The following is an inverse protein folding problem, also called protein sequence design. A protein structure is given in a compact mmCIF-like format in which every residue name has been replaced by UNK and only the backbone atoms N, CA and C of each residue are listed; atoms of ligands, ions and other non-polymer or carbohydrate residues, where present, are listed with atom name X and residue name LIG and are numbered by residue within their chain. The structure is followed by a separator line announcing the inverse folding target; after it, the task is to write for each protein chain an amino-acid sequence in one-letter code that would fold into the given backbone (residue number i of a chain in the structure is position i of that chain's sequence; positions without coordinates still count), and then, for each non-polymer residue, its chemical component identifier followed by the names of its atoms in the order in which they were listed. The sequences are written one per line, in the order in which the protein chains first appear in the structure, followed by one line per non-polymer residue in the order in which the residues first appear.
data_IF_094848798112
#
_entry.id   IF_094848798112
#
_cell.length_a   1.000
_cell.length_b   1.000
_cell.length_c   1.000
_cell.angle_alpha   90.00
_cell.angle_beta   90.00
_cell.angle_gamma   90.00
#
_symmetry.space_group_name_H-M   'P 1'
#
loop_
_entity.id
_entity.type
_entity.pdbx_description
1 polymer ?
#
# COMPACT_ATOMS: atom_id res chain seq x y z
N UNK A 1 -4.73 14.94 -10.52
CA UNK A 1 -3.78 15.41 -9.98
C UNK A 1 -2.27 16.45 -10.48
N UNK A 2 -1.99 17.62 -9.77
CA UNK A 2 -0.68 17.91 -10.40
C UNK A 2 0.81 17.18 -10.10
N UNK A 3 1.28 17.24 -10.77
CA UNK A 3 2.78 15.99 -10.76
C UNK A 3 3.65 16.61 -9.71
N UNK A 4 3.50 15.72 -8.44
CA UNK A 4 4.64 16.05 -7.28
C UNK A 4 6.28 15.30 -7.89
N UNK A 5 6.86 16.59 -8.39
CA UNK A 5 8.38 16.70 -8.83
C UNK A 5 8.71 16.47 -7.28
N UNK A 6 8.71 16.63 -6.64
CA UNK A 6 9.69 16.56 -5.36
C UNK A 6 9.50 14.80 -5.05
N UNK A 7 8.63 13.80 -5.07
CA UNK A 7 7.97 12.95 -4.77
C UNK A 7 9.22 11.63 -6.25
N UNK A 8 8.36 12.54 -7.29
CA UNK A 8 9.54 11.85 -8.42
C UNK A 8 11.13 12.10 -8.22
N UNK A 9 11.67 12.90 -7.70
CA UNK A 9 12.89 13.03 -7.54
C UNK A 9 13.36 12.52 -6.75
N UNK A 10 12.66 11.84 -5.07
CA UNK A 10 13.24 11.21 -4.30
C UNK A 10 13.05 9.83 -4.25
N UNK A 11 12.42 9.80 -5.47
CA UNK A 11 11.77 7.95 -5.71
C UNK A 11 13.15 8.02 -7.10
N UNK A 12 13.45 8.48 -7.89
CA UNK A 12 14.23 8.31 -8.66
C UNK A 12 15.89 8.65 -8.25
N UNK A 13 16.34 8.98 -6.75
CA UNK A 13 17.50 9.13 -6.38
C UNK A 13 17.47 7.65 -5.39
N UNK A 14 16.61 7.50 -4.67
CA UNK A 14 16.69 5.89 -4.06
C UNK A 14 16.41 5.18 -4.12
N UNK A 15 16.03 4.87 -5.74
CA UNK A 15 15.49 3.83 -6.08
C UNK A 15 16.31 2.75 -6.49
N UNK A 16 18.20 3.80 -7.57
CA UNK A 16 18.99 2.92 -7.37
C UNK A 16 19.50 2.19 -6.24
N UNK A 17 20.16 3.03 -4.99
CA UNK A 17 20.54 2.99 -4.06
C UNK A 17 20.15 1.81 -3.40
N UNK A 18 18.33 1.83 -3.17
CA UNK A 18 17.95 0.84 -3.17
C UNK A 18 18.12 -0.90 -3.82
N UNK A 19 17.79 -0.56 -4.71
CA UNK A 19 18.22 -1.71 -5.83
C UNK A 19 20.07 -2.26 -5.40
N UNK A 20 20.47 -1.35 -5.11
CA UNK A 20 22.05 -1.94 -5.29
C UNK A 20 21.98 -2.52 -3.66
N UNK A 21 21.66 -1.60 -2.76
CA UNK A 21 21.86 -2.38 -1.25
C UNK A 21 20.77 -3.84 -1.10
N UNK A 22 19.87 -3.52 -1.47
CA UNK A 22 18.49 -4.31 -1.50
C UNK A 22 18.53 -5.27 -2.86
N UNK A 23 19.03 -6.07 -3.30
CA UNK A 23 19.00 -6.67 -4.51
C UNK A 23 17.45 -6.90 -4.81
N UNK A 24 16.46 -6.83 -5.41
CA UNK A 24 14.98 -7.04 -5.34
C UNK A 24 14.61 -7.71 -6.96
N UNK A 25 13.44 -8.18 -7.78
CA UNK A 25 12.99 -8.42 -8.07
C UNK A 25 11.50 -8.33 -8.44
N UNK A 26 10.73 -7.44 -9.15
CA UNK A 26 9.59 -7.24 -9.21
C UNK A 26 9.05 -7.87 -10.15
N UNK A 27 8.04 -8.65 -10.08
CA UNK A 27 6.59 -9.38 -10.97
C UNK A 27 5.02 -8.14 -11.10
N UNK A 28 4.52 -8.75 -12.25
CA UNK A 28 3.33 -7.92 -12.23
C UNK A 28 3.19 -6.66 -12.07
N UNK A 29 3.78 -6.07 -13.00
CA UNK A 29 3.58 -4.55 -12.88
C UNK A 29 2.62 -4.43 -13.41
N UNK A 30 2.29 -4.85 -15.11
CA UNK A 30 1.06 -5.01 -16.09
C UNK A 30 -0.29 -4.90 -15.25
N UNK A 31 -0.16 -5.38 -14.12
CA UNK A 31 -1.31 -5.60 -13.24
C UNK A 31 -1.99 -3.90 -12.80
N UNK A 32 -0.86 -2.92 -12.38
CA UNK A 32 -0.97 -2.19 -11.86
C UNK A 32 -1.87 -0.90 -12.91
N UNK A 33 -3.01 -0.63 -12.99
CA UNK A 33 -3.56 0.18 -13.85
C UNK A 33 -2.83 1.60 -14.22
N UNK A 34 -2.53 1.61 -15.53
CA UNK A 34 -1.69 3.27 -15.62
C UNK A 34 -2.18 4.50 -15.30
N UNK A 35 -3.87 3.99 -15.43
CA UNK A 35 -4.12 5.35 -15.38
C UNK A 35 -5.46 5.01 -14.59
N UNK A 36 -5.97 6.65 -13.72
CA UNK A 36 -7.34 6.25 -13.06
C UNK A 36 -7.10 6.11 -11.37
N UNK A 37 -7.47 6.06 -10.75
CA UNK A 37 -7.88 5.43 -8.99
C UNK A 37 -7.39 3.68 -9.37
N UNK A 38 -6.17 3.59 -8.39
CA UNK A 38 -6.08 2.24 -7.80
C UNK A 38 -5.89 1.96 -6.02
N UNK A 39 -6.04 1.02 -5.50
CA UNK A 39 -5.59 0.68 -4.41
C UNK A 39 -4.84 -0.38 -4.16
N UNK A 40 -3.72 -0.09 -3.74
CA UNK A 40 -2.12 -0.94 -3.51
C UNK A 40 -2.33 -1.84 -2.48
N UNK A 41 -2.19 -2.73 -2.26
CA UNK A 41 -2.48 -3.72 -0.58
C UNK A 41 -1.50 -4.15 -0.79
N UNK A 42 -0.84 -4.20 -0.12
CA UNK A 42 1.04 -5.49 0.62
C UNK A 42 0.40 -5.59 2.07
N UNK A 43 1.47 -6.76 1.64
CA UNK A 43 1.92 -6.91 3.40
C UNK A 43 2.97 -6.33 3.66
N UNK A 44 3.23 -6.06 4.79
CA UNK A 44 4.11 -5.17 5.30
C UNK A 44 5.30 -6.08 6.36
N UNK A 45 6.39 -6.34 5.48
CA UNK A 45 7.61 -6.70 5.92
C UNK A 45 8.67 -5.95 6.80
N UNK A 46 8.85 -4.86 5.78
CA UNK A 46 10.35 -3.78 5.76
C UNK A 46 9.43 -2.29 6.29
N UNK A 47 10.06 -1.20 6.84
CA UNK A 47 10.00 0.19 7.13
C UNK A 47 10.16 0.58 5.15
N UNK A 48 11.41 -0.63 4.46
CA UNK A 48 11.35 -0.08 2.92
C UNK A 48 10.64 -0.42 2.29
N UNK A 49 9.67 -1.00 2.39
CA UNK A 49 8.44 -1.45 1.64
C UNK A 49 7.37 -0.31 0.55
N UNK A 50 7.46 0.61 1.68
CA UNK A 50 6.63 1.86 0.47
C UNK A 50 7.97 2.63 -0.84
N UNK A 51 8.92 2.25 -0.18
CA UNK A 51 9.77 2.51 -1.36
C UNK A 51 9.84 1.96 -2.52
N UNK A 52 10.17 0.34 -2.22
CA UNK A 52 10.57 -0.33 -2.90
C UNK A 52 8.73 -0.71 -4.00
N UNK A 53 7.93 -0.34 -3.41
CA UNK A 53 6.44 -0.37 -3.97
C UNK A 53 6.37 1.21 -5.25
N UNK A 54 7.11 2.12 -4.12
CA UNK A 54 6.81 3.12 -4.89
C UNK A 54 7.89 3.61 -6.26
N UNK A 55 9.07 2.81 -6.26
CA UNK A 55 10.28 2.71 -7.18
C UNK A 55 9.81 1.65 -8.13
N UNK A 56 8.61 0.61 -7.84
CA UNK A 56 8.52 0.11 -8.92
C UNK A 56 7.38 0.28 -9.76
N UNK A 57 6.71 0.90 -9.39
CA UNK A 57 5.31 1.51 -9.88
C UNK A 57 5.48 2.94 -10.25
N UNK A 58 5.38 2.92 -11.53
CA UNK A 58 5.48 4.47 -12.41
C UNK A 58 4.54 5.25 -11.77
N UNK A 59 3.71 5.88 -10.91
CA UNK A 59 2.55 5.86 -10.25
C UNK A 59 3.01 6.81 -9.00
N UNK A 60 2.78 8.21 -8.51
CA UNK A 60 2.75 8.65 -7.48
C UNK A 60 1.83 7.74 -6.71
N UNK A 61 2.52 7.32 -5.62
CA UNK A 61 1.29 6.56 -4.72
C UNK A 61 1.09 7.37 -3.16
N UNK A 62 0.03 7.38 -2.50
CA UNK A 62 -0.13 8.38 -1.41
C UNK A 62 -0.43 6.93 -0.10
N UNK A 63 0.58 6.77 0.56
CA UNK A 63 0.74 5.61 1.62
C UNK A 63 0.27 6.49 3.07
N UNK A 64 -0.43 5.27 3.46
CA UNK A 64 -0.61 6.06 5.16
C UNK A 64 0.51 5.96 6.06
N UNK A 65 0.62 6.45 6.98
CA UNK A 65 1.59 6.42 7.47
C UNK A 65 1.03 6.76 8.90
N UNK A 66 1.99 6.16 10.45
CA UNK A 66 1.89 6.52 11.61
C UNK A 66 2.08 7.61 11.80
N UNK A 67 0.80 8.40 12.65
CA UNK A 67 0.95 9.88 12.96
C UNK A 67 2.07 10.49 13.68
N UNK A 68 2.86 9.56 14.40
CA UNK A 68 4.34 9.72 15.44
C UNK A 68 4.63 10.17 14.20
N UNK A 69 5.03 9.99 13.00
CA UNK A 69 6.35 10.02 12.24
C UNK A 69 6.18 11.92 11.70
N UNK A 70 5.06 12.38 12.19
CA UNK A 70 4.56 13.84 11.77
C UNK A 70 4.80 14.45 13.33
N UNK A 71 4.98 13.86 14.50
CA UNK A 71 5.19 15.00 15.52
C UNK A 71 6.44 15.30 14.91
N UNK A 72 8.11 15.01 14.34
CA UNK A 72 8.66 15.62 14.53
C UNK A 72 9.09 16.64 13.17
N UNK A 73 9.05 17.71 13.09
CA UNK A 73 8.38 18.81 12.31
C UNK A 73 9.34 18.52 11.08
N UNK A 74 10.74 18.35 10.67
CA UNK A 74 11.51 17.85 9.35
C UNK A 74 10.82 17.20 9.22
N UNK A 75 10.69 15.82 9.51
CA UNK A 75 10.65 14.41 8.85
C UNK A 75 8.65 14.41 8.47
N UNK A 76 7.98 15.07 9.39
CA UNK A 76 6.63 15.22 8.56
C UNK A 76 6.52 15.79 7.82
N UNK A 77 7.07 17.21 7.64
CA UNK A 77 7.27 18.01 6.44
C UNK A 77 7.58 17.37 5.57
N UNK A 78 8.38 16.24 5.09
CA UNK A 78 8.95 15.36 3.83
C UNK A 78 8.13 14.33 3.79
N UNK A 79 7.62 13.90 4.65
CA UNK A 79 6.42 12.88 4.16
C UNK A 79 5.61 13.19 3.75
N UNK A 80 4.88 14.46 4.54
CA UNK A 80 3.70 15.43 3.57
C UNK A 80 4.24 15.63 1.82
N UNK A 81 5.44 16.28 2.06
CA UNK A 81 5.55 16.36 0.43
C UNK A 81 5.98 15.19 0.15
N UNK A 82 6.59 13.71 0.18
CA UNK A 82 5.84 12.85 -0.39
C UNK A 82 5.06 11.80 -0.66
N UNK A 83 3.69 13.17 0.42
CA UNK A 83 2.55 12.22 -0.46
C UNK A 83 1.31 11.45 0.68
N UNK A 84 2.44 10.87 1.88
CA UNK A 84 1.76 10.79 2.90
C UNK A 84 0.88 11.44 3.62
N UNK A 85 -0.05 10.59 4.33
CA UNK A 85 -0.36 11.56 5.40
C UNK A 85 -1.02 10.51 6.96
N UNK A 86 -0.88 11.09 8.02
CA UNK A 86 -1.05 10.71 9.25
C UNK A 86 -2.22 9.93 9.68
N UNK A 87 -2.29 8.45 10.26
CA UNK A 87 -3.00 7.91 10.76
C UNK A 87 -3.45 7.51 12.25
N UNK A 88 -3.97 7.82 13.30
CA UNK A 88 -3.98 6.88 14.30
C UNK A 88 -4.85 6.05 14.03
N UNK A 89 -3.76 5.03 14.65
CA UNK A 89 -4.01 3.05 15.05
C UNK A 89 -4.30 2.87 16.20
N UNK A 90 -4.96 3.64 17.22
CA UNK A 90 -5.29 3.45 18.04
C UNK A 90 -6.74 3.53 18.31
N UNK A 91 -7.23 3.71 17.07
CA UNK A 91 -8.87 3.47 17.03
C UNK A 91 -9.12 4.00 15.56
N UNK A 92 -10.89 3.41 15.38
CA UNK A 92 -11.56 4.44 14.11
C UNK A 92 -11.12 5.43 13.66
N UNK A 93 -10.15 5.72 12.63
CA UNK A 93 -9.44 7.19 12.15
C UNK A 93 -10.38 7.61 11.18
N UNK A 94 -11.55 8.18 11.44
CA UNK A 94 -12.83 8.58 10.52
C UNK A 94 -11.92 9.89 9.81
N UNK A 95 -11.11 10.63 10.10
CA UNK A 95 -10.12 11.56 9.67
C UNK A 95 -9.19 10.73 8.31
N UNK A 96 -8.32 9.99 8.74
CA UNK A 96 -7.69 9.35 7.46
C UNK A 96 -8.57 8.66 6.54
N UNK A 97 -9.73 7.65 7.05
CA UNK A 97 -10.47 7.31 6.21
C UNK A 97 -11.05 7.86 5.25
N UNK A 98 -11.80 9.11 5.47
CA UNK A 98 -11.89 9.77 4.29
C UNK A 98 -11.36 10.25 3.57
N UNK A 99 -9.52 10.86 3.98
CA UNK A 99 -8.52 11.29 3.40
C UNK A 99 -8.51 9.80 2.28
N UNK A 100 -8.04 8.99 2.78
CA UNK A 100 -8.25 7.57 1.72
C UNK A 100 -8.93 7.76 0.64
N UNK A 101 -10.42 7.54 0.92
CA UNK A 101 -11.60 7.73 -0.01
C UNK A 101 -11.44 9.05 -0.53
N UNK A 102 -10.92 10.54 -0.46
CA UNK A 102 -10.61 11.23 -1.56
C UNK A 102 -9.78 11.42 -2.43
N UNK A 103 -8.61 11.12 -1.80
CA UNK A 103 -7.05 10.38 -2.78
C UNK A 103 -7.57 9.84 -4.16
N UNK A 104 -8.60 8.28 -3.90
CA UNK A 104 -9.02 7.45 -4.54
C UNK A 104 -10.03 7.97 -5.53
N UNK A 105 -11.07 9.11 -5.06
CA UNK A 105 -12.43 9.78 -5.75
C UNK A 105 -11.13 11.39 -7.00
N UNK A 106 -10.57 11.27 -6.53
CA UNK A 106 -9.30 12.02 -7.09
C UNK A 106 -8.24 11.66 -7.99
N UNK A 107 -8.99 10.11 -8.45
CA UNK A 107 -8.24 9.21 -9.50
C UNK A 107 -6.62 8.94 -8.88
N UNK A 108 -6.59 9.65 -7.71
CA UNK A 108 -5.20 9.02 -7.36
C UNK A 108 -4.80 7.58 -6.67
N UNK A 109 -3.37 6.99 -6.53
CA UNK A 109 -3.58 5.92 -6.50
C UNK A 109 -2.99 5.69 -4.49
N UNK A 110 -3.95 5.06 -3.73
CA UNK A 110 -3.29 4.60 -2.33
C UNK A 110 -2.75 3.17 -2.22
N UNK A 111 -1.74 3.77 -1.42
CA UNK A 111 -0.52 2.11 -0.97
C UNK A 111 -1.21 2.26 0.43
N UNK A 112 -1.45 0.45 0.98
CA UNK A 112 -1.70 0.29 2.31
C UNK A 112 -1.43 -0.96 2.58
N UNK A 113 -0.94 -0.27 3.87
CA UNK A 113 -0.74 -2.32 4.64
C UNK A 113 -1.76 -2.26 5.99
N UNK A 114 -3.19 -3.46 5.31
CA UNK A 114 -3.77 -3.56 6.18
C UNK A 114 -3.66 -4.09 7.17
N UNK A 115 -3.08 -4.75 7.64
CA UNK A 115 -2.06 -5.29 8.93
C UNK A 115 -2.01 -4.20 9.60
N UNK A 116 -1.74 -3.20 9.73
CA UNK A 116 -1.77 -1.80 10.23
C UNK A 116 -0.32 -1.96 11.10
N UNK A 117 0.48 -2.71 10.97
CA UNK A 117 1.79 -3.60 11.88
C UNK A 117 2.22 -3.73 10.96
N UNK A 118 4.56 -3.99 10.90
CA UNK A 118 5.16 -4.61 10.34
C UNK A 118 4.86 -6.22 10.57
N UNK A 119 4.38 -7.30 10.16
CA UNK A 119 4.33 -8.47 9.77
C UNK A 119 6.18 -9.60 10.37
N UNK A 120 6.34 -10.15 11.24
CA UNK A 120 6.89 -10.94 11.60
C UNK A 120 6.34 -12.71 11.28
N UNK A 121 7.54 -13.29 10.94
CA UNK A 121 7.51 -14.43 10.26
C UNK A 121 6.49 -15.32 10.74
N UNK A 122 6.26 -15.38 12.31
CA UNK A 122 6.07 -16.05 13.24
C UNK A 122 3.92 -15.69 13.43
N UNK A 123 3.52 -14.41 13.00
CA UNK A 123 2.30 -13.87 13.17
C UNK A 123 1.05 -14.19 12.68
N UNK A 124 0.13 -14.42 12.70
CA UNK A 124 -0.91 -14.49 12.27
C UNK A 124 -1.50 -13.47 10.57
N UNK A 125 -2.02 -13.83 9.89
CA UNK A 125 -1.88 -13.04 9.07
C UNK A 125 -3.14 -11.95 8.34
N UNK A 126 -3.44 -12.46 9.41
CA UNK A 126 -4.87 -11.32 10.45
C UNK A 126 -4.73 -9.70 9.75
N UNK A 127 -5.52 -9.70 8.81
CA UNK A 127 -6.04 -7.82 7.86
C UNK A 127 -7.07 -6.94 8.65
N UNK A 128 -6.62 -6.17 8.93
CA UNK A 128 -8.03 -4.92 9.38
C UNK A 128 -9.10 -4.76 8.32
N UNK A 129 -10.49 -4.71 8.65
CA UNK A 129 -11.08 -4.72 7.72
C UNK A 129 -11.76 -3.30 6.81
N UNK A 130 -10.76 -2.25 7.05
CA UNK A 130 -10.32 -0.79 6.72
C UNK A 130 -9.89 -0.53 5.49
N UNK A 131 -9.41 -1.41 5.05
CA UNK A 131 -8.94 -1.79 3.20
C UNK A 131 -10.14 -2.33 2.46
N UNK A 132 -10.86 -3.36 3.12
CA UNK A 132 -11.82 -4.01 2.08
C UNK A 132 -13.30 -2.67 2.54
N UNK A 133 -13.69 -1.95 3.45
CA UNK A 133 -14.32 -1.54 3.39
C UNK A 133 -14.50 0.42 2.65
N UNK A 134 -13.16 0.08 2.46
CA UNK A 134 -12.61 1.33 1.46
C UNK A 134 -12.65 1.07 -0.38
N UNK A 135 -12.44 -0.35 -0.39
CA UNK A 135 -12.63 -1.11 -1.54
C UNK A 135 -14.20 -0.84 -1.95
N UNK A 136 -15.09 -1.06 -1.26
CA UNK A 136 -15.72 -1.30 -1.51
C UNK A 136 -17.29 -0.16 -1.25
N UNK A 137 -16.18 0.75 -0.85
CA UNK A 137 -16.68 2.33 -0.98
C UNK A 137 -16.57 3.28 -2.15
N UNK A 138 -15.44 2.54 -2.92
CA UNK A 138 -15.15 3.49 -4.22
C UNK A 138 -14.80 2.62 -4.94
N UNK A 139 -15.45 1.31 -5.02
CA UNK A 139 -15.64 0.52 -6.60
C UNK A 139 -13.79 0.75 -7.17
N UNK A 140 -13.20 1.11 -6.65
CA UNK A 140 -11.33 1.37 -7.62
C UNK A 140 -11.03 -0.09 -7.60
N UNK A 141 -9.98 -0.58 -8.72
CA UNK A 141 -9.33 -1.49 -8.50
C UNK A 141 -8.49 -1.81 -7.68
N UNK A 142 -8.59 -3.15 -6.76
CA UNK A 142 -7.74 -3.49 -5.64
C UNK A 142 -6.79 -4.13 -6.39
N UNK A 143 -5.59 -3.89 -6.32
CA UNK A 143 -4.05 -4.65 -6.88
C UNK A 143 -3.36 -4.79 -5.34
N UNK A 144 -3.31 -6.40 -5.12
CA UNK A 144 -2.75 -7.47 -4.22
C UNK A 144 -1.20 -7.28 -4.24
N UNK A 145 0.04 -7.20 -3.15
CA UNK A 145 1.35 -6.94 -3.64
C UNK A 145 1.76 -8.04 -2.36
N UNK A 146 2.75 -8.81 -2.78
CA UNK A 146 3.46 -9.53 -2.01
C UNK A 146 4.88 -9.57 -1.84
N UNK A 147 5.38 -8.66 -0.92
CA UNK A 147 7.04 -8.34 -0.68
C UNK A 147 7.34 -9.91 0.15
N UNK A 148 8.30 -10.33 -0.25
CA UNK A 148 8.95 -11.59 0.43
C UNK A 148 9.87 -11.32 1.19
N UNK A 149 9.95 -11.56 2.60
CA UNK A 149 10.38 -11.69 3.75
C UNK A 149 11.24 -12.25 4.13
N UNK A 150 12.48 -12.23 4.87
CA UNK A 150 13.05 -10.62 5.51
C UNK A 150 13.63 -9.87 4.71
N UNK A 151 13.42 -8.89 4.63
CA UNK A 151 14.38 -7.91 3.49
C UNK A 151 15.72 -7.06 4.81
N UNK A 152 16.75 -7.74 3.45
CA UNK A 152 17.83 -7.67 4.43
C UNK A 152 19.37 -6.89 3.51
N UNK A 153 19.94 -5.95 4.02
CA UNK A 153 20.97 -6.10 3.15
C UNK A 153 21.23 -6.72 2.15
N UNK A 154 21.53 -7.06 0.81
CA UNK A 154 22.63 -7.74 -0.04
C UNK A 154 22.30 -9.44 -0.26
N UNK A 155 20.33 -9.20 0.37
CA UNK A 155 19.73 -10.71 -0.04
C UNK A 155 18.91 -10.35 -0.69
N UNK A 156 18.98 -11.40 -1.57
CA UNK A 156 17.65 -11.06 -2.27
C UNK A 156 15.86 -11.03 -1.98
N UNK A 157 15.31 -10.34 -2.68
CA UNK A 157 13.79 -10.11 -2.26
C UNK A 157 12.97 -10.41 -3.54
N UNK A 158 11.62 -10.77 -3.28
CA UNK A 158 10.55 -10.61 -4.05
C UNK A 158 9.41 -9.93 -4.15
N UNK A 159 9.37 -9.14 -5.30
CA UNK A 159 7.72 -8.45 -5.06
C UNK A 159 6.40 -8.77 -6.01
N UNK A 160 5.70 -9.16 -5.74
CA UNK A 160 4.95 -9.86 -6.65
C UNK A 160 3.63 -8.77 -6.98
N UNK A 161 3.30 -8.16 -7.77
CA UNK A 161 2.18 -7.66 -8.04
C UNK A 161 0.98 -8.55 -8.60
N UNK A 162 -0.34 -8.76 -8.08
CA UNK A 162 -0.80 -10.14 -8.41
C UNK A 162 -1.92 -8.90 -9.23
N UNK A 163 -2.86 -9.73 -10.21
CA UNK A 163 -4.24 -8.96 -10.95
C UNK A 163 -4.94 -8.69 -9.60
N UNK A 164 -6.12 -7.34 -10.37
CA UNK A 164 -6.57 -7.12 -9.15
C UNK A 164 -7.66 -7.90 -8.84
N UNK A 165 -7.97 -7.94 -7.59
CA UNK A 165 -8.73 -8.84 -6.68
C UNK A 165 -10.42 -8.50 -7.48
N UNK A 166 -11.57 -9.74 -7.80
CA UNK A 166 -12.55 -9.30 -7.80
C UNK A 166 -13.26 -9.29 -7.49
N UNK A 167 -14.14 -8.07 -6.51
CA UNK A 167 -14.94 -7.51 -5.84
C UNK A 167 -16.22 -7.18 -6.15
N UNK A 168 -16.69 -7.22 -7.76
CA UNK A 168 -17.73 -6.77 -8.12
C UNK A 168 -19.01 -7.06 -7.92
N UNK A 169 -19.13 -8.43 -7.20
CA UNK A 169 -20.47 -9.13 -6.54
C UNK A 169 -20.43 -8.67 -5.05
N UNK A 170 -19.76 -7.77 -4.35
CA UNK A 170 -19.63 -7.25 -3.22
C UNK A 170 -20.32 -5.68 -3.44
N UNK A 171 -21.57 -5.23 -3.92
CA UNK A 171 -22.17 -3.92 -4.30
C UNK A 171 -22.32 -2.98 -2.68
N UNK A 172 -22.05 -3.39 -1.89
CA UNK A 172 -22.74 -2.78 -0.44
C UNK A 172 -21.80 -2.53 0.94
N UNK A 173 -21.11 -1.88 1.69
CA UNK A 173 -20.23 -2.09 2.47
C UNK A 173 -20.38 -2.67 3.88
N UNK A 174 -21.51 -3.55 3.89
CA UNK A 174 -22.10 -4.24 4.79
C UNK A 174 -20.87 -5.24 5.55
N UNK A 175 -21.42 -5.43 6.95
CA UNK A 175 -20.07 -6.56 7.27
C UNK A 175 -20.23 -7.81 7.08
N UNK A 176 -20.99 -8.65 6.18
CA UNK A 176 -20.97 -9.94 5.46
C UNK A 176 -19.91 -9.75 4.22
N UNK A 177 -20.01 -8.25 3.89
CA UNK A 177 -19.26 -7.91 2.00
C UNK A 177 -17.86 -7.61 2.91
N UNK A 178 -17.77 -6.93 3.82
CA UNK A 178 -16.21 -6.42 4.40
C UNK A 178 -15.63 -7.66 4.67
N UNK A 179 -15.82 -8.91 5.49
CA UNK A 179 -15.57 -9.91 5.94
C UNK A 179 -14.90 -10.99 4.95
N UNK A 180 -15.97 -10.61 3.33
CA UNK A 180 -15.53 -11.88 2.51
C UNK A 180 -14.66 -10.60 1.71
N UNK A 181 -14.88 -9.71 1.84
CA UNK A 181 -13.54 -8.67 1.05
C UNK A 181 -12.22 -8.74 1.38
N UNK A 182 -12.45 -8.64 2.61
CA UNK A 182 -10.92 -8.92 3.75
C UNK A 182 -10.56 -10.33 3.53
N UNK A 183 -11.29 -10.84 3.41
CA UNK A 183 -10.80 -12.61 3.31
C UNK A 183 -10.48 -12.98 1.85
N UNK A 184 -10.68 -12.28 0.80
CA UNK A 184 -10.13 -12.80 -0.77
C UNK A 184 -8.87 -11.42 -1.11
N UNK A 185 -9.18 -10.45 -0.36
CA UNK A 185 -7.31 -9.77 -0.20
C UNK A 185 -6.58 -10.38 0.38
N UNK A 186 -6.42 -10.80 1.40
CA UNK A 186 -5.88 -11.69 2.30
C UNK A 186 -4.94 -12.80 1.36
N UNK A 187 -6.52 -13.86 0.66
CA UNK A 187 -5.88 -14.97 0.01
C UNK A 187 -5.14 -14.63 -0.80
N UNK A 188 -5.38 -13.61 -1.51
CA UNK A 188 -4.69 -13.11 -2.99
C UNK A 188 -3.19 -12.66 -2.68
N UNK A 189 -2.94 -11.78 -1.25
CA UNK A 189 -1.73 -11.04 -1.08
C UNK A 189 -0.69 -12.63 -0.48
N UNK A 190 -1.37 -13.70 -0.01
CA UNK A 190 -0.77 -14.94 0.36
C UNK A 190 -0.71 -16.16 -0.11
N UNK A 191 -1.23 -15.91 -1.46
CA UNK A 191 -1.11 -16.85 -2.07
C UNK A 191 0.50 -16.74 -3.09
N UNK A 192 1.43 -15.71 -3.08
CA UNK A 192 2.08 -15.61 -3.72
C UNK A 192 2.94 -15.88 -2.94
N UNK A 193 3.25 -16.42 -1.80
CA UNK A 193 3.95 -17.25 -0.83
C UNK A 193 4.74 -18.85 -1.02
N UNK A 194 3.49 -19.27 -1.67
CA UNK A 194 3.29 -20.52 -1.81
C UNK A 194 3.97 -21.12 -3.11
#
# INVERSE_FOLDING_TARGET
MKRNHFYHFVVALLWPILHLIFPHRVTGLENVPAEGAAMLCSNHVSMLDPFFIAGAVRREIRFISKKELFTNRLLGAIMTKLGMFPVDRGGSDMAAMRTCISVLKEGGVLGIFPQGHRYKHDESHEMQSGAAFIALRTHVPVVPIHVSGPVRPFRFTRIHIMPPVDLSDLTRPDAPSIGEATKRLSDAIWTAEK
#
